data_IF_137584908302
#
_entry.id   IF_137584908302
#
_cell.length_a   1.000
_cell.length_b   1.000
_cell.length_c   1.000
_cell.angle_alpha   90.00
_cell.angle_beta   90.00
_cell.angle_gamma   90.00
#
_symmetry.space_group_name_H-M   'P 1'
#
loop_
_entity.id
_entity.type
_entity.pdbx_description
1 polymer ?
#
# COMPACT_ATOMS: atom_id res chain seq x y z
N UNK A 1 24.88 -0.04 7.77
CA UNK A 1 25.81 1.20 7.21
C UNK A 1 24.67 2.38 7.08
N UNK A 2 25.53 3.46 7.42
CA UNK A 2 24.50 4.41 7.34
C UNK A 2 25.35 5.38 5.56
N UNK A 3 24.29 5.67 4.79
CA UNK A 3 24.98 6.14 3.74
C UNK A 3 24.28 7.41 3.30
N UNK A 4 24.73 8.28 2.75
CA UNK A 4 24.06 9.70 2.76
C UNK A 4 23.90 9.80 1.13
N UNK A 5 22.93 10.17 0.68
CA UNK A 5 22.47 10.58 -0.86
C UNK A 5 22.17 12.04 -1.09
N UNK A 6 22.43 12.56 -1.85
CA UNK A 6 22.65 13.77 -2.05
C UNK A 6 21.83 13.86 -3.42
N UNK A 7 20.46 14.95 -3.79
CA UNK A 7 19.95 15.20 -4.82
C UNK A 7 19.93 16.39 -4.98
N UNK A 8 20.01 17.18 -6.41
CA UNK A 8 20.09 18.27 -7.06
C UNK A 8 18.53 17.92 -7.51
N UNK A 9 17.32 19.18 -6.92
CA UNK A 9 15.98 19.32 -7.82
C UNK A 9 15.81 20.86 -7.69
N UNK A 10 14.77 21.27 -7.93
CA UNK A 10 14.03 22.64 -8.08
C UNK A 10 13.64 22.88 -6.66
N UNK A 11 13.92 24.94 -6.50
CA UNK A 11 13.78 24.64 -5.02
C UNK A 11 11.99 24.47 -4.19
N UNK A 12 11.48 24.90 -5.34
CA UNK A 12 9.97 24.93 -5.01
C UNK A 12 9.23 23.03 -4.68
N UNK A 13 10.08 22.41 -5.60
CA UNK A 13 10.18 21.25 -5.26
C UNK A 13 10.33 20.56 -3.43
N UNK A 14 12.09 20.90 -3.29
CA UNK A 14 12.41 21.36 -1.95
C UNK A 14 11.30 21.65 -1.15
N UNK A 15 10.66 22.29 -1.45
CA UNK A 15 10.02 23.31 -0.38
C UNK A 15 8.51 22.62 -0.16
N UNK A 16 8.00 22.02 -1.58
CA UNK A 16 6.40 21.06 -1.37
C UNK A 16 6.78 19.81 -0.51
N UNK A 17 8.72 19.21 -0.48
CA UNK A 17 8.78 18.22 0.01
C UNK A 17 8.67 18.20 1.86
N UNK A 18 9.41 19.35 2.29
CA UNK A 18 9.48 20.03 3.58
C UNK A 18 7.66 20.11 3.94
N UNK A 19 6.90 21.20 3.65
CA UNK A 19 5.85 21.20 3.67
C UNK A 19 5.09 20.24 4.16
N UNK A 20 5.14 19.19 3.19
CA UNK A 20 4.54 17.71 3.03
C UNK A 20 5.18 16.94 4.44
N UNK A 21 6.29 16.74 4.64
CA UNK A 21 6.95 16.13 6.06
C UNK A 21 6.48 16.65 7.07
N UNK A 22 6.88 18.08 7.18
CA UNK A 22 6.13 18.80 8.31
C UNK A 22 4.87 18.26 9.15
N UNK A 23 4.05 18.30 7.76
CA UNK A 23 2.83 18.18 7.89
C UNK A 23 2.34 16.92 8.74
N UNK A 24 2.98 15.91 8.08
CA UNK A 24 2.82 14.20 8.49
C UNK A 24 4.06 14.21 9.72
N UNK A 25 4.53 15.32 10.66
CA UNK A 25 5.24 14.87 11.79
C UNK A 25 6.99 13.98 11.18
N UNK A 26 7.19 14.21 10.22
CA UNK A 26 8.30 12.84 9.32
C UNK A 26 9.44 13.93 9.24
N UNK A 27 10.74 13.91 8.73
CA UNK A 27 11.75 14.57 8.30
C UNK A 27 11.45 13.85 6.46
N UNK A 28 11.98 15.18 5.55
CA UNK A 28 12.00 14.81 4.04
C UNK A 28 12.83 13.64 3.84
N UNK A 29 13.99 13.07 4.59
CA UNK A 29 14.77 12.26 4.66
C UNK A 29 14.25 10.60 5.38
N UNK A 30 13.14 10.87 5.95
CA UNK A 30 12.02 9.74 6.38
C UNK A 30 11.43 9.63 5.23
N UNK A 31 10.04 10.26 4.70
CA UNK A 31 9.49 10.42 3.43
C UNK A 31 10.32 9.56 2.45
N UNK A 32 11.43 10.21 2.30
CA UNK A 32 12.33 9.69 1.05
C UNK A 32 12.81 7.95 1.38
N UNK A 33 12.87 7.53 2.48
CA UNK A 33 13.49 6.65 2.88
C UNK A 33 12.50 5.39 2.94
N UNK A 34 11.02 6.15 3.16
CA UNK A 34 9.84 5.01 3.56
C UNK A 34 9.24 4.59 1.42
N UNK A 35 9.58 6.16 0.45
CA UNK A 35 9.00 5.73 -0.90
C UNK A 35 9.98 4.93 -1.27
N UNK A 36 11.09 4.59 -0.72
CA UNK A 36 12.16 3.92 -1.24
C UNK A 36 11.93 2.21 -0.50
N UNK A 37 11.37 1.96 0.16
CA UNK A 37 11.03 1.28 0.73
C UNK A 37 9.97 0.34 0.19
N UNK A 38 8.98 1.26 -0.47
CA UNK A 38 7.88 1.22 -1.14
C UNK A 38 7.81 0.98 -2.41
N UNK A 39 9.22 1.05 -3.39
CA UNK A 39 9.65 0.35 -4.54
C UNK A 39 10.29 -0.37 -4.64
N UNK A 40 11.43 -1.32 -3.49
CA UNK A 40 11.55 -2.30 -3.55
C UNK A 40 10.45 -3.57 -3.32
N UNK A 41 9.73 -2.87 -2.16
CA UNK A 41 8.25 -3.67 -2.22
C UNK A 41 7.59 -4.18 -3.66
N UNK A 42 7.57 -2.65 -4.31
CA UNK A 42 7.23 -2.85 -5.76
C UNK A 42 8.00 -3.95 -7.02
N UNK A 43 9.11 -3.31 -6.93
CA UNK A 43 10.05 -4.01 -7.66
C UNK A 43 10.05 -5.56 -7.27
N UNK A 44 10.47 -6.09 -6.19
CA UNK A 44 10.03 -7.54 -5.51
C UNK A 44 8.98 -8.86 -5.82
N UNK A 45 7.82 -7.85 -6.42
CA UNK A 45 6.16 -8.38 -6.86
C UNK A 45 7.18 -8.53 -8.34
N UNK A 46 6.95 -7.67 -8.52
CA UNK A 46 7.58 -8.02 -10.36
C UNK A 46 8.42 -8.90 -10.75
N UNK A 47 9.21 -8.89 -10.03
CA UNK A 47 10.51 -9.79 -10.54
C UNK A 47 10.37 -11.31 -10.20
N UNK A 48 9.84 -11.75 -8.93
CA UNK A 48 9.84 -12.74 -8.42
C UNK A 48 8.30 -13.23 -8.17
N UNK A 49 7.53 -12.87 -8.95
CA UNK A 49 6.10 -13.26 -8.84
C UNK A 49 5.50 -13.71 -7.60
N UNK A 50 6.44 -13.43 -6.55
CA UNK A 50 6.05 -13.48 -5.22
C UNK A 50 5.00 -12.67 -4.78
N UNK A 51 3.89 -13.05 -4.75
CA UNK A 51 2.85 -12.37 -3.54
C UNK A 51 3.38 -11.59 -2.64
N UNK A 52 3.14 -10.38 -2.47
CA UNK A 52 3.77 -9.63 -1.18
C UNK A 52 2.54 -10.46 0.02
N UNK A 53 3.01 -10.32 0.92
CA UNK A 53 2.61 -11.22 2.00
C UNK A 53 1.54 -10.31 2.61
N UNK A 54 0.23 -10.60 2.43
CA UNK A 54 -1.07 -10.14 2.69
C UNK A 54 -1.09 -10.09 4.40
N UNK A 55 -1.29 -9.03 4.65
CA UNK A 55 -1.51 -8.69 5.94
C UNK A 55 -2.88 -9.66 6.25
N UNK A 56 -1.90 -10.39 7.71
CA UNK A 56 -2.52 -11.46 8.17
C UNK A 56 -4.19 -12.02 8.45
N UNK A 57 -4.51 -10.86 8.12
CA UNK A 57 -6.27 -10.75 8.40
C UNK A 57 -6.62 -11.20 6.64
N UNK A 58 -6.23 -10.30 5.94
CA UNK A 58 -6.47 -10.63 4.56
C UNK A 58 -5.98 -12.28 3.86
N UNK A 59 -5.05 -12.60 4.68
CA UNK A 59 -4.10 -14.21 3.99
C UNK A 59 -5.38 -15.14 4.62
N UNK A 60 -6.15 -14.69 5.80
CA UNK A 60 -6.85 -15.53 6.38
C UNK A 60 -8.66 -15.58 5.36
N UNK A 61 -8.53 -14.51 4.85
CA UNK A 61 -9.77 -14.25 3.91
C UNK A 61 -9.60 -14.70 2.37
N UNK A 62 -8.44 -14.59 2.20
CA UNK A 62 -8.54 -15.37 0.50
C UNK A 62 -8.59 -16.52 0.31
N UNK A 63 -9.55 -16.92 -0.92
CA UNK A 63 -9.28 -18.03 -1.04
C UNK A 63 -10.88 -18.83 -0.02
N UNK A 64 -11.24 -18.19 0.86
CA UNK A 64 -13.20 -18.98 1.61
C UNK A 64 -13.68 -19.20 0.51
N UNK A 65 -14.21 -18.31 -0.33
CA UNK A 65 -15.36 -18.57 -1.37
C UNK A 65 -14.73 -19.09 -2.55
N UNK A 66 -13.54 -19.73 -2.63
CA UNK A 66 -13.03 -20.37 -4.19
C UNK A 66 -14.01 -21.25 -4.88
N UNK A 67 -14.33 -21.98 -3.81
CA UNK A 67 -15.29 -23.43 -4.31
C UNK A 67 -16.87 -23.04 -4.39
N UNK A 68 -17.01 -21.57 -3.95
CA UNK A 68 -18.66 -21.06 -3.81
C UNK A 68 -19.04 -20.04 -4.94
N UNK A 69 -20.05 -20.89 -5.88
CA UNK A 69 -20.57 -20.09 -6.89
C UNK A 69 -21.69 -19.22 -5.93
N UNK A 70 -20.85 -17.78 -5.77
CA UNK A 70 -21.75 -16.39 -5.08
C UNK A 70 -21.40 -15.35 -5.66
N UNK A 71 -21.89 -14.66 -6.55
CA UNK A 71 -22.78 -13.59 -6.89
C UNK A 71 -22.90 -12.75 -6.48
N UNK A 72 -22.83 -11.51 -6.96
CA UNK A 72 -23.35 -9.94 -5.86
C UNK A 72 -24.50 -10.13 -5.82
N UNK A 73 -25.47 -10.43 -6.78
CA UNK A 73 -26.80 -10.65 -6.89
C UNK A 73 -27.26 -11.33 -5.60
N UNK A 74 -26.30 -12.54 -5.00
CA UNK A 74 -26.84 -13.39 -3.81
C UNK A 74 -26.75 -12.51 -2.79
N UNK A 75 -25.59 -11.60 -2.49
CA UNK A 75 -25.12 -10.91 -1.76
C UNK A 75 -26.50 -9.88 -1.45
N UNK A 76 -26.89 -9.01 -2.29
CA UNK A 76 -28.02 -8.08 -2.59
C UNK A 76 -29.21 -9.04 -1.73
N UNK A 77 -29.34 -10.10 -2.38
CA UNK A 77 -30.89 -10.81 -1.78
C UNK A 77 -30.79 -11.39 -0.68
N UNK A 78 -29.53 -11.59 0.13
CA UNK A 78 -28.85 -11.52 1.47
C UNK A 78 -29.79 -10.46 2.50
N UNK A 79 -29.21 -9.43 1.72
CA UNK A 79 -29.24 -7.94 2.58
C UNK A 79 -30.55 -7.95 2.79
N UNK A 80 -31.43 -8.47 1.66
CA UNK A 80 -32.74 -7.77 1.45
C UNK A 80 -33.86 -8.50 2.47
N UNK A 81 -33.44 -9.86 2.39
CA UNK A 81 -34.10 -10.67 3.28
C UNK A 81 -33.77 -10.42 4.78
N UNK A 82 -32.36 -9.89 5.18
CA UNK A 82 -32.28 -9.75 6.50
C UNK A 82 -32.57 -8.03 7.47
N UNK A 83 -32.75 -7.32 6.11
CA UNK A 83 -32.85 -6.26 6.57
C UNK A 83 -34.51 -4.72 6.23
N UNK A 84 -35.05 -6.03 4.99
CA UNK A 84 -36.47 -5.88 4.48
C UNK A 84 -37.24 -6.89 5.35
#
# INVERSE_FOLDING_TARGET
MQTKLTLRLDARLVETAKAYARDHGKSVSQVVADYFTALDHASAVNETGASVPLAPVTQSLVGILRDVDVDQADYRSYLEQKYL
#
